data_IF_534818164425
#
_entry.id   IF_534818164425
#
_cell.length_a   1.000
_cell.length_b   1.000
_cell.length_c   1.000
_cell.angle_alpha   90.00
_cell.angle_beta   90.00
_cell.angle_gamma   90.00
#
_symmetry.space_group_name_H-M   'P 1'
#
loop_
_entity.id
_entity.type
_entity.pdbx_description
1 polymer ?
#
# COMPACT_ATOMS: atom_id res chain seq x y z
N UNK A 1 27.76 55.95 18.39
CA UNK A 1 26.82 54.56 17.63
C UNK A 1 25.67 53.97 17.70
N UNK A 2 24.59 54.33 18.30
CA UNK A 2 23.29 53.95 18.89
C UNK A 2 22.76 52.91 18.42
N UNK A 3 22.37 51.68 18.79
CA UNK A 3 22.46 50.32 18.02
C UNK A 3 20.76 50.37 18.34
N UNK A 4 19.92 51.21 17.58
CA UNK A 4 18.38 51.32 17.83
C UNK A 4 18.18 49.17 17.08
N UNK A 5 17.62 48.10 18.59
CA UNK A 5 17.63 47.44 18.48
C UNK A 5 15.65 47.20 17.59
N UNK A 6 15.11 46.54 16.88
CA UNK A 6 14.24 45.73 15.79
C UNK A 6 13.38 46.08 17.25
N UNK A 7 11.70 46.39 16.76
CA UNK A 7 11.18 46.71 17.45
C UNK A 7 9.92 45.71 17.58
N UNK A 8 10.04 44.31 16.83
CA UNK A 8 10.21 43.11 16.67
C UNK A 8 10.40 42.68 17.85
N UNK A 9 11.54 42.48 18.57
CA UNK A 9 12.16 41.57 19.52
C UNK A 9 11.03 41.81 20.97
N UNK A 10 10.49 42.67 21.04
CA UNK A 10 10.16 43.12 22.12
C UNK A 10 8.56 42.15 22.14
N UNK A 11 8.17 42.28 20.93
CA UNK A 11 6.73 41.78 20.87
C UNK A 11 6.56 40.21 21.11
N UNK A 12 7.84 39.32 20.54
CA UNK A 12 7.99 37.96 20.92
C UNK A 12 8.56 37.84 22.11
N UNK A 13 9.07 38.45 22.96
CA UNK A 13 9.35 38.61 24.48
C UNK A 13 8.48 38.60 25.10
N UNK A 14 7.37 39.59 24.67
CA UNK A 14 5.67 39.22 25.76
C UNK A 14 4.91 38.82 25.61
N UNK A 15 4.87 38.21 24.18
CA UNK A 15 3.96 36.81 24.27
C UNK A 15 4.93 35.66 24.68
N UNK A 16 6.14 35.73 24.56
CA UNK A 16 6.35 33.90 25.61
C UNK A 16 6.45 34.52 27.08
N UNK A 17 6.59 35.41 27.93
CA UNK A 17 6.07 35.81 29.40
C UNK A 17 4.98 35.61 29.68
N UNK A 18 3.98 35.82 28.65
CA UNK A 18 2.37 35.73 28.40
C UNK A 18 2.20 34.33 28.68
N UNK A 19 2.51 33.62 27.84
CA UNK A 19 2.31 32.19 27.86
C UNK A 19 2.74 31.24 28.59
N UNK A 20 4.04 31.53 29.30
CA UNK A 20 4.19 31.29 30.83
C UNK A 20 3.61 31.27 31.89
N UNK A 21 3.24 32.50 32.22
CA UNK A 21 2.41 32.92 33.31
C UNK A 21 0.86 32.18 33.38
N UNK A 22 0.14 32.10 31.50
CA UNK A 22 -0.91 31.29 31.75
C UNK A 22 -0.58 29.93 31.80
N UNK A 23 -0.23 29.30 31.65
CA UNK A 23 0.62 28.06 32.01
C UNK A 23 0.50 27.43 33.49
N UNK A 24 1.38 28.14 34.33
CA UNK A 24 1.46 28.74 35.76
C UNK A 24 -0.29 28.75 36.73
N UNK A 25 -0.46 29.14 35.74
CA UNK A 25 -1.84 29.32 36.45
C UNK A 25 -3.05 28.33 36.36
N UNK A 26 -2.65 27.62 35.30
CA UNK A 26 -3.87 26.30 35.30
C UNK A 26 -3.69 26.01 36.17
N UNK A 27 -2.47 25.15 36.69
CA UNK A 27 -2.15 24.15 37.19
C UNK A 27 -2.74 24.28 38.92
N UNK A 28 -2.88 25.27 39.10
CA UNK A 28 -3.67 25.26 41.07
C UNK A 28 -4.98 25.32 40.76
N UNK A 29 -6.01 24.65 40.21
CA UNK A 29 -7.16 24.57 40.08
C UNK A 29 -7.40 23.17 39.97
N UNK A 30 -6.79 22.15 39.79
CA UNK A 30 -7.25 20.68 39.93
C UNK A 30 -6.84 19.64 41.02
N UNK A 31 -5.83 20.19 41.95
CA UNK A 31 -4.89 19.42 43.11
C UNK A 31 -6.01 19.26 44.39
N UNK A 32 -7.32 20.29 44.69
CA UNK A 32 -7.71 20.39 45.75
C UNK A 32 -9.40 19.73 45.95
N UNK A 33 -9.58 18.85 45.04
CA UNK A 33 -10.81 18.32 45.41
C UNK A 33 -10.75 16.59 45.18
N UNK A 34 -9.99 15.73 45.27
CA UNK A 34 -9.91 14.28 45.37
C UNK A 34 -8.63 13.09 46.43
N UNK A 35 -8.90 14.65 47.65
CA UNK A 35 -8.58 13.83 48.87
C UNK A 35 -9.75 13.21 50.01
N UNK A 36 -10.99 13.79 49.71
CA UNK A 36 -11.32 12.94 50.40
C UNK A 36 -12.62 11.69 49.91
N UNK A 37 -12.42 10.38 49.79
CA UNK A 37 -13.52 9.13 50.80
C UNK A 37 -13.23 7.95 50.06
N UNK A 38 -13.26 6.80 50.53
CA UNK A 38 -13.35 5.53 50.39
C UNK A 38 -11.28 5.51 50.77
N UNK A 39 -11.07 5.26 51.51
CA UNK A 39 -10.67 3.95 52.52
C UNK A 39 -12.07 2.51 52.06
N UNK A 40 -10.75 1.85 52.37
CA UNK A 40 -10.99 0.43 52.69
C UNK A 40 -10.34 -0.66 51.82
N UNK A 41 -10.11 -1.79 52.15
CA UNK A 41 -9.20 -2.91 51.29
C UNK A 41 -8.32 -2.49 50.40
N UNK A 42 -6.74 -2.83 50.80
CA UNK A 42 -6.43 -4.17 51.69
C UNK A 42 -6.12 -5.00 50.93
N UNK A 43 -4.32 -4.71 50.99
CA UNK A 43 -3.60 -6.31 50.43
C UNK A 43 -1.96 -5.37 50.95
N UNK A 44 -1.26 -6.39 51.65
CA UNK A 44 -0.37 -5.82 52.45
C UNK A 44 1.44 -6.48 50.81
N UNK A 45 2.47 -5.75 50.91
CA UNK A 45 3.59 -6.43 50.18
C UNK A 45 4.36 -5.54 50.97
N UNK A 46 5.68 -6.38 52.08
CA UNK A 46 6.22 -5.69 52.89
C UNK A 46 7.42 -5.06 52.25
N UNK A 47 7.74 -4.32 53.47
CA UNK A 47 9.39 -3.72 53.41
C UNK A 47 10.46 -5.22 53.08
N UNK A 48 11.19 -4.80 52.20
CA UNK A 48 12.27 -4.69 52.79
C UNK A 48 13.16 -4.77 50.63
N UNK A 49 13.49 -3.27 50.44
CA UNK A 49 15.30 -2.85 50.12
C UNK A 49 15.15 -1.47 50.13
N UNK A 50 16.07 -0.90 51.44
CA UNK A 50 16.92 0.12 50.84
C UNK A 50 17.74 0.54 49.79
N UNK A 51 17.72 1.73 49.51
CA UNK A 51 18.76 2.60 48.25
C UNK A 51 18.34 3.05 46.99
N UNK A 52 17.97 4.39 47.22
CA UNK A 52 18.24 5.15 45.87
C UNK A 52 17.80 5.27 44.74
N UNK A 53 16.43 5.11 44.72
CA UNK A 53 15.62 5.05 43.30
C UNK A 53 14.72 6.58 43.04
N UNK A 54 15.97 7.74 43.42
CA UNK A 54 15.11 8.97 43.49
C UNK A 54 16.16 9.89 42.33
N UNK A 55 17.25 9.55 41.98
CA UNK A 55 18.14 10.28 41.42
C UNK A 55 18.31 10.17 40.07
N UNK A 56 18.08 8.96 39.19
CA UNK A 56 18.59 8.54 37.78
C UNK A 56 17.54 9.30 36.76
N UNK A 57 16.63 9.62 37.21
CA UNK A 57 15.24 10.41 36.11
C UNK A 57 15.62 12.01 35.69
N UNK A 58 16.57 12.04 36.50
CA UNK A 58 16.86 13.82 36.39
C UNK A 58 18.13 13.57 35.19
N UNK A 59 18.90 12.81 35.10
CA UNK A 59 20.15 12.69 34.35
C UNK A 59 20.04 12.08 33.13
N UNK A 60 18.81 11.50 32.84
CA UNK A 60 18.48 10.95 31.19
C UNK A 60 18.75 12.28 30.68
N UNK A 61 17.71 13.71 31.30
CA UNK A 61 16.66 14.73 30.35
C UNK A 61 18.29 15.73 30.16
N UNK A 62 19.06 15.23 30.87
CA UNK A 62 20.17 16.07 30.24
C UNK A 62 21.37 15.84 29.46
N UNK A 63 21.63 14.28 29.28
CA UNK A 63 22.15 13.98 28.04
C UNK A 63 21.63 14.03 26.39
N UNK A 64 20.34 14.53 26.86
CA UNK A 64 19.88 14.70 24.96
C UNK A 64 19.50 16.17 24.23
N UNK A 65 20.41 16.91 25.39
CA UNK A 65 20.48 18.32 24.45
C UNK A 65 21.65 19.04 24.47
N UNK A 66 22.86 18.34 24.19
CA UNK A 66 24.10 17.89 23.88
C UNK A 66 24.68 17.71 22.63
N UNK A 67 23.75 16.50 22.07
CA UNK A 67 24.48 15.86 21.13
C UNK A 67 23.40 16.44 19.72
N UNK A 68 22.49 17.69 19.66
CA UNK A 68 21.39 18.14 19.16
C UNK A 68 22.31 19.47 18.07
N UNK A 69 23.27 19.76 18.69
CA UNK A 69 23.97 21.20 17.79
C UNK A 69 25.24 20.97 17.07
N UNK A 70 25.87 19.16 17.10
CA UNK A 70 27.22 19.23 16.07
C UNK A 70 26.54 18.59 14.68
N UNK A 71 25.32 18.58 14.49
CA UNK A 71 25.26 18.16 13.48
C UNK A 71 24.67 19.29 11.60
N UNK A 72 24.27 20.07 11.93
CA UNK A 72 24.19 21.30 11.45
C UNK A 72 24.96 22.19 10.92
N UNK A 73 26.92 21.39 11.08
CA UNK A 73 27.63 22.42 10.35
C UNK A 73 28.10 21.75 9.15
N UNK A 74 28.14 20.66 9.51
CA UNK A 74 28.47 19.18 8.17
C UNK A 74 27.57 19.24 6.83
N UNK A 75 26.17 19.82 6.90
CA UNK A 75 25.89 20.16 5.70
C UNK A 75 25.86 20.81 4.71
N UNK A 76 26.40 21.83 5.11
CA UNK A 76 26.99 22.64 4.34
C UNK A 76 28.55 22.67 3.59
N UNK A 77 29.10 21.39 3.09
CA UNK A 77 30.23 21.48 2.93
C UNK A 77 30.00 20.62 1.71
N UNK A 78 29.22 19.30 1.98
CA UNK A 78 29.49 18.35 0.91
C UNK A 78 27.81 18.11 0.43
N UNK A 79 27.36 17.90 -0.67
CA UNK A 79 26.29 18.02 -0.85
C UNK A 79 26.02 16.18 -1.10
N UNK A 80 25.39 15.49 -0.32
CA UNK A 80 25.38 13.87 -1.03
C UNK A 80 24.92 14.50 -2.17
N UNK A 81 26.12 14.21 -3.60
CA UNK A 81 25.82 13.30 -4.90
C UNK A 81 24.39 12.75 -4.49
N UNK A 82 23.12 12.76 -4.37
CA UNK A 82 22.24 11.98 -4.97
C UNK A 82 22.58 11.42 -6.61
N UNK A 83 23.52 10.38 -6.30
CA UNK A 83 23.55 9.58 -6.96
C UNK A 83 22.24 8.46 -6.91
N UNK A 84 21.27 9.27 -6.10
CA UNK A 84 20.02 8.24 -6.41
C UNK A 84 20.23 8.53 -7.87
N UNK A 85 20.09 7.09 -8.37
CA UNK A 85 19.61 6.54 -9.45
C UNK A 85 18.59 7.00 -10.18
N UNK A 86 18.54 8.55 -11.13
CA UNK A 86 17.74 9.17 -11.87
C UNK A 86 17.95 8.13 -13.21
N UNK A 87 18.62 7.51 -13.18
CA UNK A 87 18.40 6.15 -14.10
C UNK A 87 16.96 5.75 -14.26
N UNK A 88 16.57 6.29 -15.17
CA UNK A 88 15.99 6.63 -16.19
C UNK A 88 14.85 5.31 -16.30
N UNK A 89 13.25 5.92 -15.09
CA UNK A 89 11.33 5.54 -15.33
C UNK A 89 11.52 6.37 -16.84
N UNK A 90 11.90 7.39 -17.16
CA UNK A 90 11.99 7.66 -18.60
C UNK A 90 12.49 6.77 -19.70
N UNK A 91 13.73 6.42 -19.44
CA UNK A 91 14.41 5.49 -20.33
C UNK A 91 13.84 3.97 -20.30
N UNK A 92 13.31 3.36 -18.88
CA UNK A 92 12.56 2.10 -19.40
C UNK A 92 11.65 1.91 -19.89
N UNK A 93 10.33 3.08 -19.75
CA UNK A 93 9.48 3.37 -20.67
C UNK A 93 9.47 3.44 -21.96
N UNK A 94 11.00 4.01 -22.38
CA UNK A 94 11.27 4.44 -23.75
C UNK A 94 11.63 2.83 -23.94
N UNK A 95 12.63 1.91 -23.56
CA UNK A 95 13.18 0.75 -24.01
C UNK A 95 11.74 -0.08 -24.28
N UNK A 96 10.47 -0.48 -23.23
CA UNK A 96 9.79 -1.33 -23.47
C UNK A 96 8.87 -0.87 -24.62
N UNK A 97 8.73 0.76 -25.14
CA UNK A 97 7.90 1.19 -26.11
C UNK A 97 8.66 0.65 -27.48
N UNK A 98 9.60 0.55 -27.28
CA UNK A 98 10.26 0.53 -28.53
C UNK A 98 10.38 -1.29 -28.88
N UNK A 99 10.38 -1.56 -28.21
CA UNK A 99 9.99 -3.49 -27.85
C UNK A 99 8.58 -3.60 -28.24
N UNK A 100 7.64 -2.96 -27.75
CA UNK A 100 6.52 -2.84 -28.21
C UNK A 100 6.05 -2.99 -29.74
N UNK A 101 6.70 -1.40 -29.97
CA UNK A 101 6.49 -1.23 -31.39
C UNK A 101 7.21 -2.44 -32.46
N UNK A 102 8.31 -3.02 -32.26
CA UNK A 102 8.67 -3.84 -32.99
C UNK A 102 8.12 -4.88 -32.85
N UNK A 103 7.83 -5.56 -31.93
CA UNK A 103 6.82 -6.54 -31.92
C UNK A 103 5.62 -6.66 -33.06
N UNK A 104 5.01 -5.09 -32.40
CA UNK A 104 3.64 -5.14 -33.32
C UNK A 104 3.69 -5.02 -35.11
N UNK A 105 5.39 -4.40 -35.18
CA UNK A 105 5.71 -4.34 -36.64
C UNK A 105 5.94 -5.98 -37.41
N UNK A 106 6.10 -6.81 -36.43
CA UNK A 106 7.11 -8.00 -36.82
C UNK A 106 5.60 -8.73 -37.01
N UNK A 107 4.61 -8.54 -36.27
CA UNK A 107 3.60 -9.46 -36.44
C UNK A 107 2.04 -8.40 -37.58
N UNK A 108 2.61 -7.50 -38.23
CA UNK A 108 1.73 -6.69 -39.34
C UNK A 108 0.97 -5.80 -38.51
N UNK A 109 0.82 -5.81 -37.21
CA UNK A 109 -0.10 -5.08 -36.55
C UNK A 109 -0.09 -3.55 -36.99
N UNK A 110 1.30 -2.81 -37.10
CA UNK A 110 1.21 -1.89 -37.50
C UNK A 110 2.13 -1.77 -39.09
N UNK A 111 0.61 -0.98 -40.03
CA UNK A 111 1.17 -0.43 -41.39
C UNK A 111 2.15 0.57 -41.52
N UNK A 112 3.20 0.29 -42.38
CA UNK A 112 4.05 1.50 -42.76
C UNK A 112 3.42 2.25 -42.64
N UNK A 113 4.01 4.12 -42.06
CA UNK A 113 3.03 5.15 -42.08
C UNK A 113 4.35 5.67 -43.35
N UNK A 114 4.04 5.58 -44.34
CA UNK A 114 4.66 6.23 -45.13
C UNK A 114 3.51 7.74 -45.28
N UNK A 115 3.30 8.55 -44.11
CA UNK A 115 3.44 9.83 -44.35
C UNK A 115 4.20 10.73 -43.69
N UNK A 116 4.19 12.23 -44.87
CA UNK A 116 5.42 12.89 -44.15
C UNK A 116 4.60 14.49 -43.67
N UNK A 117 3.61 13.78 -42.61
CA UNK A 117 2.92 14.55 -41.68
C UNK A 117 3.43 14.29 -39.81
N UNK A 118 4.05 15.16 -39.30
CA UNK A 118 3.57 15.90 -37.88
C UNK A 118 3.79 14.72 -37.08
N UNK A 119 4.89 14.41 -36.41
CA UNK A 119 5.04 13.55 -35.21
C UNK A 119 4.49 13.26 -34.11
N UNK A 120 3.39 12.90 -34.43
CA UNK A 120 2.45 12.45 -32.96
C UNK A 120 3.45 12.55 -32.14
N UNK A 121 3.29 12.36 -30.63
CA UNK A 121 3.96 12.00 -29.53
C UNK A 121 3.35 10.60 -29.93
N UNK A 122 4.59 9.86 -29.34
CA UNK A 122 4.11 8.31 -29.34
C UNK A 122 2.75 7.77 -28.25
N UNK A 123 2.35 6.73 -28.33
CA UNK A 123 1.26 6.60 -27.63
C UNK A 123 2.13 5.92 -26.50
N UNK A 124 1.25 5.72 -25.00
CA UNK A 124 2.10 5.41 -23.74
C UNK A 124 1.71 4.28 -23.84
N UNK A 125 3.26 3.73 -22.91
CA UNK A 125 3.05 1.96 -22.48
C UNK A 125 1.94 1.48 -22.42
N UNK A 126 0.98 2.28 -21.46
CA UNK A 126 -0.68 1.43 -20.82
C UNK A 126 -1.26 1.35 -22.07
N UNK A 127 -1.60 2.34 -22.91
CA UNK A 127 -2.41 2.11 -24.39
C UNK A 127 -1.78 1.33 -25.38
N UNK A 128 -0.42 1.28 -25.32
CA UNK A 128 0.16 0.16 -26.07
C UNK A 128 0.37 -1.26 -25.48
N UNK A 129 -0.13 -1.45 -24.13
CA UNK A 129 -0.30 -2.84 -23.39
C UNK A 129 -1.92 -3.06 -23.93
N UNK A 130 -2.66 -2.65 -23.45
CA UNK A 130 -3.92 -2.49 -23.60
C UNK A 130 -4.29 -2.83 -25.37
N UNK A 131 -3.63 -2.27 -26.39
CA UNK A 131 -3.98 -2.69 -28.22
C UNK A 131 -3.25 -4.28 -27.63
N UNK A 132 -2.02 -4.68 -27.13
CA UNK A 132 -1.81 -5.81 -27.18
C UNK A 132 -2.82 -6.90 -26.93
N UNK A 133 -3.12 -6.80 -25.56
CA UNK A 133 -4.43 -7.46 -24.94
C UNK A 133 -5.59 -7.91 -25.67
N UNK A 134 -6.19 -6.19 -26.32
CA UNK A 134 -7.26 -6.77 -27.53
C UNK A 134 -6.94 -7.98 -28.84
N UNK A 135 -5.48 -7.63 -29.41
CA UNK A 135 -5.01 -8.62 -29.98
C UNK A 135 -4.54 -9.71 -29.85
N UNK A 136 -4.16 -10.26 -28.60
CA UNK A 136 -4.21 -11.55 -27.81
C UNK A 136 -5.48 -12.35 -27.87
N UNK A 137 -6.68 -11.22 -27.49
CA UNK A 137 -8.08 -11.86 -27.88
C UNK A 137 -8.33 -12.75 -29.19
N UNK A 138 -7.91 -12.09 -30.38
CA UNK A 138 -8.67 -12.54 -31.21
C UNK A 138 -7.18 -13.07 -31.84
N UNK A 139 -6.21 -13.45 -31.10
CA UNK A 139 -4.97 -13.88 -31.57
C UNK A 139 -4.50 -15.39 -30.41
N UNK A 140 -5.43 -15.68 -29.84
CA UNK A 140 -4.94 -16.79 -28.49
C UNK A 140 -3.80 -17.86 -28.56
N UNK A 141 -3.01 -18.11 -29.91
CA UNK A 141 -1.81 -18.79 -30.00
C UNK A 141 -0.58 -18.13 -29.98
N UNK A 142 -0.72 -17.14 -30.41
CA UNK A 142 0.04 -16.23 -30.13
C UNK A 142 1.28 -16.18 -29.24
N UNK A 143 2.30 -17.06 -28.81
CA UNK A 143 3.40 -17.62 -28.02
C UNK A 143 4.30 -16.22 -27.75
N UNK A 144 4.67 -15.49 -28.96
CA UNK A 144 5.14 -14.12 -28.42
C UNK A 144 4.47 -12.80 -28.54
N UNK A 145 3.50 -12.88 -28.37
CA UNK A 145 2.65 -11.97 -28.11
C UNK A 145 2.34 -12.13 -26.32
N UNK A 146 1.80 -13.30 -26.05
CA UNK A 146 1.37 -14.10 -24.46
C UNK A 146 2.89 -13.27 -23.97
N UNK A 147 3.89 -13.75 -24.21
CA UNK A 147 5.37 -13.58 -23.47
C UNK A 147 5.45 -12.06 -23.69
N UNK A 148 4.78 -11.14 -24.51
CA UNK A 148 5.81 -9.92 -24.43
C UNK A 148 4.35 -8.92 -23.41
N UNK A 149 3.38 -9.70 -23.45
CA UNK A 149 2.19 -9.35 -22.69
C UNK A 149 2.62 -9.54 -20.78
N UNK A 150 3.39 -10.04 -21.06
CA UNK A 150 3.79 -11.02 -19.22
C UNK A 150 4.79 -9.95 -18.96
N UNK A 151 6.04 -9.43 -20.00
CA UNK A 151 7.01 -8.50 -19.76
C UNK A 151 6.40 -7.41 -19.07
N UNK A 152 5.52 -6.77 -20.44
CA UNK A 152 5.66 -5.66 -20.11
C UNK A 152 4.55 -5.13 -19.20
N UNK A 153 3.60 -5.87 -18.73
CA UNK A 153 3.46 -6.36 -17.18
C UNK A 153 3.79 -6.48 -16.01
N UNK A 154 4.91 -7.64 -15.91
CA UNK A 154 5.98 -7.01 -15.06
C UNK A 154 6.94 -5.94 -15.00
N UNK A 155 7.41 -5.57 -15.86
CA UNK A 155 7.77 -3.95 -15.35
C UNK A 155 7.52 -2.79 -15.30
N UNK A 156 5.96 -2.84 -15.90
CA UNK A 156 5.27 -1.51 -15.05
C UNK A 156 4.85 -2.17 -13.79
N UNK A 157 5.13 -3.41 -12.98
CA UNK A 157 4.53 -3.69 -11.78
C UNK A 157 3.27 -4.38 -11.26
N UNK A 158 2.78 -4.50 -12.63
CA UNK A 158 1.50 -5.50 -12.11
C UNK A 158 1.74 -6.60 -12.60
N UNK A 159 2.58 -7.81 -11.16
CA UNK A 159 2.98 -8.72 -11.31
C UNK A 159 1.89 -9.78 -11.53
N UNK A 160 0.62 -9.64 -10.80
CA UNK A 160 -0.20 -10.67 -11.25
C UNK A 160 -0.77 -10.58 -12.51
N UNK A 161 -1.48 -9.84 -13.26
CA UNK A 161 -1.50 -10.14 -14.66
C UNK A 161 -0.22 -10.43 -15.56
N UNK A 162 1.08 -10.14 -15.41
CA UNK A 162 2.43 -10.99 -15.95
C UNK A 162 2.38 -11.90 -15.59
N UNK A 163 2.25 -12.51 -14.20
CA UNK A 163 1.82 -14.09 -14.11
C UNK A 163 0.67 -14.80 -15.19
N UNK A 164 -0.34 -13.75 -15.17
CA UNK A 164 -1.51 -14.37 -15.88
C UNK A 164 -1.40 -15.17 -17.60
N UNK A 165 -0.36 -13.73 -17.90
CA UNK A 165 -0.45 -13.77 -19.03
C UNK A 165 0.98 -14.91 -19.62
N UNK A 166 2.63 -14.71 -18.94
CA UNK A 166 3.16 -15.67 -19.05
C UNK A 166 2.44 -17.21 -18.67
N UNK A 167 1.71 -17.32 -17.60
CA UNK A 167 0.87 -18.67 -17.47
C UNK A 167 0.32 -18.96 -18.71
N UNK A 168 -0.45 -17.76 -19.52
CA UNK A 168 -1.09 -18.70 -21.29
C UNK A 168 0.57 -18.80 -21.89
N UNK A 169 1.74 -17.97 -22.13
CA UNK A 169 2.65 -18.63 -22.85
C UNK A 169 2.99 -19.83 -22.89
N UNK A 170 3.10 -20.53 -21.17
CA UNK A 170 3.65 -21.41 -20.77
C UNK A 170 2.74 -22.62 -21.41
N UNK A 171 1.19 -22.38 -21.37
CA UNK A 171 0.39 -23.70 -21.62
C UNK A 171 0.75 -23.45 -23.30
N UNK A 172 1.23 -22.80 -24.01
CA UNK A 172 1.06 -22.66 -25.44
C UNK A 172 2.14 -23.50 -26.01
N UNK A 173 3.55 -23.02 -24.88
CA UNK A 173 5.22 -23.54 -24.88
C UNK A 173 5.47 -24.10 -24.17
N UNK A 174 5.23 -25.43 -23.43
CA UNK A 174 5.22 -26.33 -21.78
C UNK A 174 6.81 -26.43 -22.21
N UNK A 175 7.91 -26.44 -23.22
CA UNK A 175 8.87 -26.58 -22.67
C UNK A 175 9.86 -25.66 -23.59
N UNK A 176 9.69 -24.46 -23.17
CA UNK A 176 10.38 -23.16 -23.00
C UNK A 176 10.28 -23.01 -21.77
N UNK A 177 11.95 -23.45 -21.29
CA UNK A 177 12.30 -22.93 -19.76
C UNK A 177 12.58 -21.53 -19.64
N UNK A 178 12.62 -20.55 -20.46
CA UNK A 178 12.66 -19.24 -20.43
C UNK A 178 11.25 -18.52 -19.92
N UNK A 179 10.00 -19.00 -20.46
CA UNK A 179 8.56 -18.88 -19.95
C UNK A 179 9.08 -19.18 -18.69
N UNK A 180 8.83 -20.41 -18.43
CA UNK A 180 8.87 -20.91 -16.97
C UNK A 180 9.02 -20.25 -15.83
N UNK A 181 10.81 -20.10 -16.43
CA UNK A 181 11.51 -18.63 -15.23
C UNK A 181 10.59 -17.63 -15.18
N UNK A 182 10.42 -17.03 -16.17
CA UNK A 182 9.77 -15.72 -16.33
C UNK A 182 8.05 -15.70 -15.26
N UNK A 183 7.21 -16.72 -15.68
CA UNK A 183 5.99 -17.31 -15.14
C UNK A 183 5.90 -17.70 -13.64
N UNK A 184 7.24 -18.30 -12.65
CA UNK A 184 7.32 -18.24 -11.41
C UNK A 184 7.98 -17.00 -11.25
N UNK A 185 9.24 -16.40 -11.62
CA UNK A 185 9.86 -15.04 -11.26
C UNK A 185 7.97 -13.94 -11.30
N UNK A 186 7.34 -13.87 -12.16
CA UNK A 186 6.02 -12.98 -11.88
C UNK A 186 4.84 -13.64 -10.88
N UNK A 187 5.19 -14.32 -10.57
CA UNK A 187 4.69 -15.14 -9.24
C UNK A 187 5.15 -14.99 -8.38
N UNK A 188 6.59 -15.39 -8.14
CA UNK A 188 7.49 -14.86 -6.95
C UNK A 188 7.26 -13.36 -6.77
N UNK A 189 7.14 -12.21 -7.33
CA UNK A 189 6.99 -11.15 -7.10
C UNK A 189 5.76 -10.46 -6.92
N UNK A 190 4.34 -11.47 -7.70
CA UNK A 190 3.05 -11.13 -6.91
C UNK A 190 3.00 -11.57 -5.47
N UNK A 191 3.44 -12.38 -5.09
CA UNK A 191 3.28 -12.81 -3.73
C UNK A 191 4.35 -12.18 -2.90
N UNK A 192 5.54 -12.09 -3.12
CA UNK A 192 6.41 -11.05 -2.69
C UNK A 192 5.91 -9.25 -1.90
N UNK A 193 5.28 -8.93 -3.51
CA UNK A 193 4.91 -7.84 -3.05
C UNK A 193 3.64 -7.29 -1.71
N UNK A 194 2.98 -8.99 -1.71
CA UNK A 194 2.60 -9.11 -0.70
C UNK A 194 2.68 -9.28 0.85
N UNK A 195 4.18 -8.89 0.66
CA UNK A 195 5.01 -9.68 2.20
C UNK A 195 6.00 -8.28 2.51
N UNK A 196 5.49 -7.09 3.21
CA UNK A 196 7.10 -7.02 4.50
C UNK A 196 7.23 -8.08 5.44
N UNK A 197 8.77 -8.35 5.01
CA UNK A 197 9.53 -8.86 6.12
C UNK A 197 9.24 -10.30 6.22
N UNK A 198 10.06 -11.20 5.71
CA UNK A 198 10.16 -12.62 6.24
C UNK A 198 11.80 -12.22 5.97
N UNK A 199 12.75 -11.95 7.46
CA UNK A 199 13.66 -12.68 7.31
C UNK A 199 14.20 -13.74 8.80
N UNK A 200 14.43 -14.87 7.91
CA UNK A 200 14.56 -15.73 8.52
C UNK A 200 14.01 -16.63 10.01
N UNK A 201 13.71 -17.96 9.62
CA UNK A 201 14.66 -18.95 10.32
C UNK A 201 14.47 -20.42 10.05
N UNK A 202 14.96 -20.88 9.10
CA UNK A 202 14.72 -22.40 8.51
C UNK A 202 14.85 -23.02 10.31
N UNK A 203 13.34 -23.88 11.20
CA UNK A 203 13.32 -25.05 11.94
C UNK A 203 12.64 -25.93 11.07
N UNK A 204 13.65 -27.19 11.35
CA UNK A 204 13.22 -28.23 11.17
C UNK A 204 12.65 -29.19 12.33
N UNK A 205 11.71 -29.83 12.07
CA UNK A 205 11.00 -31.03 12.97
C UNK A 205 10.19 -31.36 11.93
N UNK A 206 10.00 -32.76 12.47
CA UNK A 206 9.14 -33.74 11.81
C UNK A 206 7.59 -34.17 12.38
N UNK A 207 7.32 -35.14 11.53
CA UNK A 207 6.64 -36.26 11.94
C UNK A 207 5.08 -35.37 12.35
N UNK A 208 4.35 -35.66 11.67
CA UNK A 208 3.09 -37.07 12.11
C UNK A 208 2.56 -36.99 11.16
N UNK A 209 2.13 -38.64 10.30
CA UNK A 209 0.85 -38.72 9.68
C UNK A 209 0.09 -39.30 10.76
N UNK A 210 -1.26 -39.27 10.59
CA UNK A 210 -2.18 -39.53 10.62
C UNK A 210 -3.58 -39.31 9.92
N UNK A 211 -3.63 -40.47 9.09
CA UNK A 211 -5.04 -41.22 9.31
C UNK A 211 -6.20 -40.19 7.80
N UNK A 212 -6.20 -41.41 6.82
CA UNK A 212 -7.40 -40.87 6.00
C UNK A 212 -8.85 -41.37 6.78
N UNK A 213 -9.13 -40.58 6.83
CA UNK A 213 -11.33 -41.20 7.09
C UNK A 213 -12.07 -39.63 7.41
N UNK A 214 -13.11 -39.21 6.03
CA UNK A 214 -14.24 -39.23 5.97
C UNK A 214 -13.72 -37.98 4.60
N UNK A 215 -14.98 -38.76 3.77
CA UNK A 215 -15.41 -37.79 2.32
C UNK A 215 -16.50 -36.80 2.84
N UNK A 216 -16.42 -35.88 3.84
CA UNK A 216 -17.50 -34.65 3.48
C UNK A 216 -16.82 -33.39 2.90
N UNK A 217 -17.20 -33.03 1.83
CA UNK A 217 -16.95 -31.23 1.11
C UNK A 217 -16.45 -30.98 2.31
N UNK A 218 -15.45 -30.96 3.62
CA UNK A 218 -15.08 -30.26 4.09
C UNK A 218 -14.47 -29.08 3.28
N UNK A 219 -15.10 -27.78 2.81
CA UNK A 219 -14.72 -26.42 2.89
C UNK A 219 -13.20 -26.27 3.53
N UNK A 220 -12.45 -26.17 2.43
CA UNK A 220 -11.06 -26.38 2.81
C UNK A 220 -10.60 -25.45 3.76
N UNK A 221 -10.30 -25.41 5.03
CA UNK A 221 -9.79 -24.11 6.13
C UNK A 221 -9.05 -23.37 4.96
N UNK A 222 -10.17 -22.00 5.54
CA UNK A 222 -9.55 -20.88 4.77
C UNK A 222 -7.28 -20.90 4.55
N UNK A 223 -6.93 -20.66 3.28
CA UNK A 223 -5.56 -21.02 3.37
C UNK A 223 -5.43 -19.69 3.78
N UNK A 224 -4.14 -19.87 4.41
CA UNK A 224 -3.54 -18.82 4.62
C UNK A 224 -3.42 -17.28 3.85
N UNK A 225 -3.84 -17.80 2.20
CA UNK A 225 -3.63 -17.06 1.04
C UNK A 225 -4.84 -16.51 1.11
N UNK A 226 -5.74 -17.28 1.74
CA UNK A 226 -7.46 -16.63 1.54
C UNK A 226 -7.30 -15.96 3.20
N UNK A 227 -6.92 -16.15 4.01
CA UNK A 227 -6.66 -14.95 5.09
C UNK A 227 -5.78 -13.36 5.06
N UNK A 228 -4.84 -13.75 4.46
CA UNK A 228 -4.23 -12.80 3.59
C UNK A 228 -4.77 -11.65 2.45
N UNK A 229 -5.57 -12.15 1.73
CA UNK A 229 -6.23 -11.61 0.68
C UNK A 229 -7.66 -10.88 1.61
N UNK A 230 -8.62 -11.90 2.32
CA UNK A 230 -9.54 -10.86 3.55
C UNK A 230 -8.62 -9.70 4.16
N UNK A 231 -7.52 -9.87 4.88
CA UNK A 231 -6.61 -8.47 5.28
C UNK A 231 -6.53 -7.89 4.71
N UNK A 232 -6.23 -7.97 3.13
CA UNK A 232 -6.10 -6.94 2.06
C UNK A 232 -7.46 -6.07 1.86
N UNK A 233 -8.54 -6.96 1.64
CA UNK A 233 -9.49 -6.52 1.31
C UNK A 233 -10.30 -5.40 2.73
N UNK A 234 -9.90 -5.73 3.42
CA UNK A 234 -10.20 -5.03 5.01
C UNK A 234 -9.36 -3.93 5.19
N UNK A 235 -7.80 -3.64 4.86
CA UNK A 235 -6.98 -2.82 4.80
C UNK A 235 -7.62 -1.59 3.28
N UNK A 236 -8.04 -2.23 2.40
CA UNK A 236 -8.81 -1.19 1.34
C UNK A 236 -10.33 -0.63 1.92
N UNK A 237 -10.92 -1.62 2.72
CA UNK A 237 -12.18 -0.85 3.27
C UNK A 237 -11.66 0.12 4.36
N UNK A 238 -10.45 -0.26 5.42
CA UNK A 238 -10.26 0.85 6.65
C UNK A 238 -9.75 2.00 5.35
N UNK A 239 -8.92 2.19 4.24
CA UNK A 239 -8.78 3.47 3.37
C UNK A 239 -9.57 4.43 3.27
N UNK A 240 -10.57 3.10 2.55
CA UNK A 240 -12.12 4.32 2.26
C UNK A 240 -12.63 4.98 3.39
N UNK A 241 -12.76 4.27 4.22
CA UNK A 241 -13.26 4.93 5.78
C UNK A 241 -12.71 6.61 5.48
N UNK A 242 -11.12 6.64 5.82
CA UNK A 242 -10.51 7.37 5.89
C UNK A 242 -11.00 8.60 4.57
N UNK A 243 -11.15 8.00 3.50
CA UNK A 243 -11.05 8.72 2.31
C UNK A 243 -12.90 8.59 1.82
N UNK A 244 -13.73 8.45 2.30
CA UNK A 244 -15.05 7.70 1.68
C UNK A 244 -15.51 8.58 0.40
N UNK A 245 -14.67 9.32 -0.24
CA UNK A 245 -15.33 10.27 -1.54
C UNK A 245 -14.79 9.42 -2.51
N UNK A 246 -14.80 8.18 -2.76
CA UNK A 246 -14.26 7.45 -3.76
C UNK A 246 -15.07 6.10 -4.43
N UNK A 247 -16.12 6.41 -5.39
CA UNK A 247 -16.73 5.84 -6.09
C UNK A 247 -15.92 4.48 -6.72
N UNK A 248 -15.35 4.50 -7.28
CA UNK A 248 -14.57 2.93 -8.01
C UNK A 248 -13.57 2.35 -6.79
N UNK A 249 -13.41 3.13 -5.63
CA UNK A 249 -12.72 2.29 -4.34
C UNK A 249 -13.93 1.46 -3.67
N UNK A 250 -14.86 2.06 -3.73
CA UNK A 250 -16.42 1.42 -3.31
C UNK A 250 -16.99 0.42 -3.95
N UNK A 251 -16.85 0.35 -5.30
CA UNK A 251 -17.18 -0.93 -6.07
C UNK A 251 -15.82 -1.40 -6.41
N UNK A 252 -15.06 -1.71 -6.53
CA UNK A 252 -14.09 -2.88 -5.90
C UNK A 252 -14.21 -3.25 -4.64
N UNK A 253 -14.05 -2.26 -3.81
CA UNK A 253 -14.46 -3.48 -1.96
C UNK A 253 -15.62 -4.12 -2.19
N UNK A 254 -16.88 -3.32 -3.09
CA UNK A 254 -18.01 -4.92 -3.06
C UNK A 254 -17.67 -5.98 -4.06
N UNK A 255 -16.92 -5.73 -5.40
CA UNK A 255 -16.46 -6.81 -6.18
C UNK A 255 -15.69 -7.66 -5.53
N UNK A 256 -14.59 -7.31 -4.98
CA UNK A 256 -13.45 -8.18 -3.97
C UNK A 256 -14.49 -9.61 -2.72
N UNK A 257 -15.51 -8.56 -2.27
CA UNK A 257 -16.16 -9.05 -0.97
C UNK A 257 -17.03 -10.22 -2.15
N UNK A 258 -17.71 -10.31 -3.03
CA UNK A 258 -18.44 -11.24 -3.78
C UNK A 258 -17.68 -11.62 -4.00
N UNK A 259 -16.56 -11.91 -4.83
CA UNK A 259 -15.64 -12.99 -4.97
C UNK A 259 -14.86 -13.91 -4.22
N UNK A 260 -15.25 -13.21 -2.97
CA UNK A 260 -14.78 -13.96 -1.66
C UNK A 260 -15.89 -14.92 -0.81
N UNK A 261 -17.07 -14.82 -1.78
CA UNK A 261 -18.30 -14.91 -0.98
C UNK A 261 -19.21 -14.27 0.06
N UNK A 262 -18.41 -13.29 0.34
CA UNK A 262 -18.71 -12.45 1.77
C UNK A 262 -20.21 -11.75 1.16
N UNK A 263 -20.76 -12.24 0.62
CA UNK A 263 -21.81 -11.41 -0.09
C UNK A 263 -22.69 -10.11 1.35
N UNK A 264 -22.69 -10.83 2.28
CA UNK A 264 -23.49 -10.00 3.20
C UNK A 264 -22.55 -8.69 3.84
N UNK A 265 -20.90 -9.04 3.61
CA UNK A 265 -20.51 -7.97 3.97
C UNK A 265 -20.22 -7.05 2.95
N UNK A 266 -20.24 -7.18 1.60
CA UNK A 266 -20.40 -6.65 -0.09
C UNK A 266 -21.65 -5.70 0.40
N UNK A 267 -22.50 -6.43 0.82
CA UNK A 267 -23.76 -5.40 0.66
C UNK A 267 -23.70 -4.19 2.19
N UNK A 268 -22.80 -4.69 3.00
CA UNK A 268 -22.80 -3.60 3.88
C UNK A 268 -21.75 -2.61 3.57
N UNK A 269 -20.99 -2.67 2.83
CA UNK A 269 -20.10 -2.12 2.18
C UNK A 269 -21.14 -1.14 1.17
N UNK A 270 -21.68 -1.61 0.11
CA UNK A 270 -23.20 -0.86 -0.59
C UNK A 270 -23.65 0.31 -0.22
N UNK A 271 -24.34 -0.26 0.89
CA UNK A 271 -24.97 0.76 2.79
C UNK A 271 -24.16 1.68 3.01
N UNK A 272 -22.95 1.49 3.45
CA UNK A 272 -21.92 2.42 3.71
C UNK A 272 -21.74 3.47 2.19
N UNK A 273 -21.32 3.14 1.15
CA UNK A 273 -20.88 3.69 0.05
C UNK A 273 -22.33 4.69 -0.24
N UNK A 274 -23.46 3.90 -0.10
CA UNK A 274 -25.08 5.36 -0.69
C UNK A 274 -24.78 5.96 0.53
N UNK A 275 -24.25 5.95 2.32
CA UNK A 275 -24.55 7.11 2.63
C UNK A 275 -23.71 7.64 2.69
N UNK A 276 -22.40 7.67 2.55
CA UNK A 276 -21.50 8.21 1.78
C UNK A 276 -22.00 9.37 0.60
N UNK A 277 -22.66 8.62 -0.48
CA UNK A 277 -22.72 9.33 -1.64
C UNK A 277 -24.22 9.94 -1.45
N UNK A 278 -25.12 10.26 -0.77
CA UNK A 278 -26.31 10.51 -0.68
C UNK A 278 -26.94 11.37 -1.23
N UNK A 279 -26.03 12.24 -1.49
CA UNK A 279 -26.40 13.69 -1.79
C UNK A 279 -25.80 14.07 -3.75
N UNK A 280 -25.19 12.70 -3.87
CA UNK A 280 -24.79 12.92 -4.94
C UNK A 280 -25.38 11.29 -5.92
N UNK A 281 -26.43 11.59 -6.18
CA UNK A 281 -27.13 11.20 -7.43
C UNK A 281 -26.82 10.20 -8.19
N UNK A 282 -25.31 11.37 -9.01
CA UNK A 282 -24.66 10.32 -10.11
C UNK A 282 -23.74 9.28 -9.74
N UNK A 283 -22.95 9.27 -8.43
CA UNK A 283 -22.29 8.78 -7.90
C UNK A 283 -23.29 7.42 -7.25
N UNK A 284 -24.16 7.56 -6.97
CA UNK A 284 -25.28 6.92 -6.24
C UNK A 284 -25.81 5.69 -7.21
N UNK A 285 -26.21 6.41 -8.25
CA UNK A 285 -26.45 5.22 -9.67
C UNK A 285 -25.78 4.64 -10.06
N UNK A 286 -24.27 5.28 -10.10
CA UNK A 286 -23.12 4.06 -10.70
C UNK A 286 -22.81 3.22 -9.32
N UNK A 287 -22.65 3.63 -8.00
CA UNK A 287 -22.65 2.42 -6.88
C UNK A 287 -24.01 1.45 -7.33
N UNK A 288 -24.93 1.41 -7.33
CA UNK A 288 -25.81 0.85 -7.73
C UNK A 288 -26.06 -0.28 -8.99
N UNK A 289 -25.69 0.62 -10.01
CA UNK A 289 -25.91 -0.28 -11.01
C UNK A 289 -24.23 -1.48 -10.55
N UNK A 290 -23.33 -1.18 -10.51
CA UNK A 290 -22.29 -1.90 -10.18
C UNK A 290 -22.57 -2.96 -8.91
N UNK A 291 -23.33 -2.75 -8.10
CA UNK A 291 -23.62 -3.73 -7.06
C UNK A 291 -25.13 -4.64 -8.07
N UNK A 292 -25.98 -3.98 -8.94
CA UNK A 292 -26.90 -5.40 -9.57
C UNK A 292 -25.92 -6.28 -10.44
N UNK A 293 -24.91 -5.64 -10.77
CA UNK A 293 -23.99 -6.74 -11.73
C UNK A 293 -23.48 -7.47 -10.99
N UNK A 294 -22.90 -7.43 -9.58
CA UNK A 294 -22.39 -8.24 -8.94
C UNK A 294 -23.80 -9.39 -8.09
N UNK A 295 -24.69 -9.08 -8.21
CA UNK A 295 -25.90 -9.55 -7.57
C UNK A 295 -26.28 -9.38 -6.48
N UNK A 296 -25.81 -8.04 -5.85
CA UNK A 296 -26.21 -7.43 -4.74
C UNK A 296 -27.47 -6.70 -4.85
N UNK A 297 -28.44 -6.62 -3.48
CA UNK A 297 -29.25 -5.76 -3.72
C UNK A 297 -29.10 -4.67 -2.43
N UNK A 298 -29.16 -3.67 -3.03
CA UNK A 298 -30.08 -2.10 -2.35
C UNK A 298 -31.07 -2.66 -1.27
N UNK A 299 -30.97 -3.33 -0.24
CA UNK A 299 -32.61 -3.62 0.82
C UNK A 299 -32.63 -1.68 1.59
#
# INVERSE_FOLDING_TARGET
MSLTLPGWLLVVASIAISALLVLRLRSDAASLALLARLRSSGWGFGQDRRGGAGTWIVAAAAFLLVAGVGAATSYLRDPPEATSSSLSRSGLNGDMLARLEDYARSNGAVEPVNTPAASKPLPDVNTMIARLEARLESTPGDIKGWRMLGWSYFNTGHYEQAAAAYARAVKLDPNSAELKSSYEEAKAKASGAASPLRTGTVGNGGHDLHVAKSIRPEAKPPTEQDAAIRAMVDGLAGRLEQSPRDVEGWTRLMRSRVVLGETEVAATALRKALEVFKDDHAATGRIKAAATEFGLKAE
#
